data_IF_240699911160
#
_entry.id   IF_240699911160
#
_cell.length_a   1.000
_cell.length_b   1.000
_cell.length_c   1.000
_cell.angle_alpha   90.00
_cell.angle_beta   90.00
_cell.angle_gamma   90.00
#
_symmetry.space_group_name_H-M   'P 1'
#
loop_
_entity.id
_entity.type
_entity.pdbx_description
1 polymer ?
#
# COMPACT_ATOMS: atom_id res chain seq x y z
N UNK A 1 3.88 0.95 -0.33
CA UNK A 1 4.66 1.56 -1.31
C UNK A 1 4.31 2.80 -1.71
N UNK A 2 5.43 3.53 -1.51
CA UNK A 2 5.30 4.97 -1.77
C UNK A 2 5.40 5.32 -3.21
N UNK A 3 4.21 6.54 -3.90
CA UNK A 3 4.22 6.54 -5.36
C UNK A 3 5.70 7.32 -5.92
N UNK A 4 5.76 8.15 -4.93
CA UNK A 4 7.27 9.15 -5.12
C UNK A 4 8.32 8.84 -3.80
N UNK A 5 9.41 8.58 -4.44
CA UNK A 5 10.60 8.38 -3.42
C UNK A 5 10.89 10.01 -2.47
N UNK A 6 11.40 9.53 -0.81
CA UNK A 6 11.25 10.40 0.06
C UNK A 6 12.45 11.35 -0.27
N UNK A 7 13.52 10.87 -1.31
CA UNK A 7 14.74 12.25 -1.83
C UNK A 7 14.68 12.60 -2.78
N UNK A 8 13.40 12.66 -3.20
CA UNK A 8 12.74 13.96 -4.49
C UNK A 8 12.28 14.84 -3.75
N UNK A 9 12.40 15.89 -3.95
CA UNK A 9 12.15 17.19 -3.78
C UNK A 9 10.78 17.33 -3.83
N UNK A 10 9.80 16.82 -4.41
CA UNK A 10 8.39 17.38 -5.00
C UNK A 10 7.75 16.01 -3.95
N UNK A 11 8.60 15.32 -2.80
CA UNK A 11 7.80 14.47 -2.17
C UNK A 11 7.05 14.97 -1.05
N UNK A 12 5.97 14.60 -1.11
CA UNK A 12 4.57 15.42 0.10
C UNK A 12 4.21 13.64 0.83
N UNK A 13 4.64 13.47 2.01
CA UNK A 13 4.54 12.15 2.55
C UNK A 13 3.18 12.17 3.42
N UNK A 14 2.31 13.47 3.45
CA UNK A 14 0.87 13.41 4.20
C UNK A 14 -0.08 13.67 3.07
N UNK A 15 -0.84 13.00 2.95
CA UNK A 15 -2.01 13.17 2.61
C UNK A 15 -3.63 13.33 3.40
N UNK A 16 -3.45 14.89 2.92
CA UNK A 16 -4.76 15.65 3.88
C UNK A 16 -4.68 16.66 3.37
N UNK A 17 -5.43 18.18 4.92
CA UNK A 17 -5.77 19.10 4.41
C UNK A 17 -6.64 19.37 3.89
N UNK A 18 -6.62 20.52 2.29
CA UNK A 18 -7.64 21.22 1.94
C UNK A 18 -8.03 19.80 0.48
N UNK A 19 -8.34 20.39 -0.21
CA UNK A 19 -8.81 19.62 -1.72
C UNK A 19 -7.68 19.62 -2.70
N UNK A 20 -6.90 21.29 -2.75
CA UNK A 20 -5.60 21.26 -3.62
C UNK A 20 -4.40 20.46 -2.31
N UNK A 21 -3.86 20.31 -1.66
CA UNK A 21 -3.06 19.50 -0.49
C UNK A 21 -3.28 18.40 -0.69
N UNK A 22 -4.82 17.49 -0.88
CA UNK A 22 -4.55 16.33 -1.14
C UNK A 22 -4.07 15.69 -2.37
N UNK A 23 -4.76 16.78 -3.26
CA UNK A 23 -4.69 16.56 -4.90
C UNK A 23 -3.25 16.77 -5.22
N UNK A 24 -2.41 17.55 -5.06
CA UNK A 24 -0.95 17.63 -5.25
C UNK A 24 0.51 16.72 -4.38
N UNK A 25 -0.54 15.80 -3.41
CA UNK A 25 -0.21 14.89 -2.54
C UNK A 25 -0.18 13.66 -3.09
N UNK A 26 -1.27 13.69 -3.85
CA UNK A 26 -2.36 11.92 -4.28
C UNK A 26 -1.60 10.92 -5.14
N UNK A 27 -0.28 11.27 -5.53
CA UNK A 27 0.67 10.63 -6.45
C UNK A 27 1.77 11.16 -5.69
N UNK A 28 2.24 12.11 -5.43
CA UNK A 28 3.66 12.38 -5.06
C UNK A 28 4.37 12.05 -3.41
N UNK A 29 3.93 10.88 -2.89
CA UNK A 29 4.39 10.16 -2.17
C UNK A 29 3.58 9.46 -0.94
N UNK A 30 2.02 9.54 -1.20
CA UNK A 30 1.24 9.01 -0.82
C UNK A 30 1.21 7.40 -1.30
N UNK A 31 1.25 6.28 -0.11
CA UNK A 31 0.93 5.25 -0.45
C UNK A 31 -0.32 4.49 -0.97
N UNK A 32 -0.08 3.47 -2.03
CA UNK A 32 -1.26 2.96 -2.61
C UNK A 32 -1.29 1.58 -2.61
N UNK A 33 -2.19 1.04 -1.56
CA UNK A 33 -1.91 -0.58 -1.21
C UNK A 33 -2.16 -1.42 -2.42
N UNK A 34 -2.96 -1.25 -3.36
CA UNK A 34 -3.00 -2.03 -5.05
C UNK A 34 -1.63 -2.40 -5.40
N UNK A 35 -0.64 -1.38 -5.60
CA UNK A 35 0.51 -1.58 -5.57
C UNK A 35 1.28 -2.90 -5.38
N UNK A 36 0.99 -3.28 -3.98
CA UNK A 36 1.63 -4.38 -3.69
C UNK A 36 1.08 -5.54 -4.29
N UNK A 37 0.04 -5.69 -4.79
CA UNK A 37 0.05 -7.11 -5.57
C UNK A 37 0.42 -6.88 -7.40
N UNK A 38 1.30 -5.89 -8.00
CA UNK A 38 1.86 -6.53 -9.15
C UNK A 38 3.34 -6.17 -8.87
N UNK A 39 3.74 -5.58 -7.43
CA UNK A 39 5.19 -5.12 -6.95
C UNK A 39 5.35 -6.76 -6.48
N UNK A 40 4.45 -7.30 -5.38
CA UNK A 40 4.79 -8.40 -5.05
C UNK A 40 5.15 -9.72 -5.96
N UNK A 41 4.57 -9.61 -7.33
CA UNK A 41 4.79 -10.68 -8.44
C UNK A 41 5.78 -10.07 -9.46
N UNK A 42 5.92 -8.87 -9.57
CA UNK A 42 7.48 -8.89 -10.03
C UNK A 42 8.65 -9.18 -9.27
N UNK A 43 8.38 -9.23 -7.84
CA UNK A 43 9.35 -9.27 -6.83
C UNK A 43 9.59 -11.05 -7.48
N UNK A 44 8.77 -11.68 -6.71
CA UNK A 44 8.38 -13.59 -7.14
C UNK A 44 9.35 -13.67 -8.59
N UNK A 45 9.26 -13.00 -9.17
CA UNK A 45 9.38 -13.45 -10.73
C UNK A 45 11.12 -13.05 -10.96
N UNK A 46 11.53 -11.85 -9.79
CA UNK A 46 13.15 -11.60 -9.87
C UNK A 46 14.08 -12.35 -8.85
N UNK A 47 13.38 -12.95 -7.99
CA UNK A 47 14.10 -13.64 -7.01
C UNK A 47 14.72 -14.42 -7.14
N UNK A 48 16.29 -14.22 -6.87
CA UNK A 48 16.84 -15.26 -6.97
C UNK A 48 16.51 -16.70 -5.32
N UNK A 49 16.08 -16.44 -4.68
CA UNK A 49 14.99 -17.32 -3.71
C UNK A 49 13.94 -16.77 -3.19
N UNK A 50 12.68 -17.31 -3.98
CA UNK A 50 11.59 -17.46 -3.98
C UNK A 50 10.83 -18.03 -2.73
N UNK A 51 11.37 -18.86 -2.02
CA UNK A 51 11.09 -19.20 -0.63
C UNK A 51 11.29 -18.12 0.06
N UNK A 52 12.11 -17.01 0.53
CA UNK A 52 12.67 -16.30 0.80
C UNK A 52 11.86 -14.92 0.85
N UNK A 53 11.99 -14.71 -0.51
CA UNK A 53 10.73 -13.88 -1.39
C UNK A 53 9.29 -13.98 -0.73
N UNK A 54 8.94 -15.26 -0.77
CA UNK A 54 7.31 -15.66 -0.42
C UNK A 54 7.05 -15.39 1.02
N UNK A 55 7.99 -15.80 1.56
CA UNK A 55 7.90 -15.28 3.23
C UNK A 55 8.39 -14.48 3.45
N UNK A 56 9.36 -13.03 2.95
CA UNK A 56 9.19 -11.47 3.09
C UNK A 56 7.75 -10.75 2.67
N UNK A 57 6.84 -11.52 1.92
CA UNK A 57 5.76 -10.49 0.88
C UNK A 57 4.92 -10.95 2.31
N UNK A 58 4.73 -12.52 2.23
CA UNK A 58 3.86 -13.06 3.52
C UNK A 58 3.70 -11.68 4.75
N UNK A 59 4.85 -11.78 5.47
CA UNK A 59 5.28 -11.01 6.79
C UNK A 59 4.44 -9.68 6.64
N UNK A 60 5.18 -9.12 5.30
CA UNK A 60 4.20 -7.61 5.32
C UNK A 60 3.28 -7.25 5.22
N UNK A 61 2.35 -8.18 4.31
CA UNK A 61 0.90 -8.76 3.97
C UNK A 61 0.17 -8.79 5.19
N UNK A 62 0.38 -9.64 5.77
CA UNK A 62 -0.09 -10.05 7.12
C UNK A 62 0.16 -8.66 8.35
N UNK A 63 1.08 -8.09 8.37
CA UNK A 63 1.40 -6.54 9.17
C UNK A 63 0.49 -5.81 8.72
N UNK A 64 0.07 -5.69 7.60
CA UNK A 64 -0.41 -4.28 7.09
C UNK A 64 -2.04 -4.74 7.17
N UNK A 65 -2.61 -5.92 6.92
CA UNK A 65 -3.92 -6.64 7.39
C UNK A 65 -4.75 -6.39 8.81
N UNK A 66 -3.17 -7.03 9.49
CA UNK A 66 -3.84 -6.99 11.17
C UNK A 66 -3.59 -5.69 11.50
N UNK A 67 -3.24 -4.32 11.00
CA UNK A 67 -3.04 -2.93 11.58
C UNK A 67 -4.41 -2.55 11.00
N UNK A 68 -4.49 -2.78 9.43
CA UNK A 68 -5.66 -1.68 8.90
C UNK A 68 -7.03 -2.37 9.02
N UNK A 69 -6.85 -3.62 8.76
CA UNK A 69 -8.68 -4.54 8.75
C UNK A 69 -9.32 -3.48 9.59
N UNK A 70 -8.87 -3.38 10.84
CA UNK A 70 -10.05 -2.54 11.96
C UNK A 70 -10.34 -1.20 12.10
N UNK A 71 -9.29 -0.60 11.20
CA UNK A 71 -9.58 0.77 11.04
C UNK A 71 -10.14 1.38 9.94
N UNK A 72 -10.70 2.44 9.98
CA UNK A 72 -11.58 3.39 8.72
C UNK A 72 -12.55 2.44 8.53
N UNK A 73 -12.35 1.79 7.98
CA UNK A 73 -13.26 0.72 6.59
C UNK A 73 -13.05 -0.57 7.54
N UNK A 74 -14.25 -1.17 8.58
CA UNK A 74 -13.72 -2.58 9.16
C UNK A 74 -14.23 -3.54 7.77
N UNK A 75 -13.02 -4.28 7.77
CA UNK A 75 -13.07 -5.62 6.92
C UNK A 75 -12.67 -5.43 5.25
N UNK A 76 -12.21 -3.60 5.42
CA UNK A 76 -11.65 -3.19 3.91
C UNK A 76 -10.63 -2.71 3.81
N UNK A 77 -10.06 -2.04 2.82
CA UNK A 77 -9.13 -1.42 2.52
C UNK A 77 -8.74 -0.20 2.63
N UNK A 78 -8.53 0.82 2.94
CA UNK A 78 -8.43 2.33 2.27
C UNK A 78 -7.67 2.87 1.04
N UNK A 79 -8.12 3.43 0.38
CA UNK A 79 -7.83 3.73 -0.81
C UNK A 79 -5.92 4.57 -0.91
N UNK A 80 -6.06 5.06 -0.01
CA UNK A 80 -4.48 5.84 0.17
C UNK A 80 -4.12 5.31 1.73
N UNK A 81 -2.83 6.14 1.62
CA UNK A 81 -2.25 6.40 3.47
C UNK A 81 -1.07 6.79 3.02
N UNK A 82 -0.80 7.92 4.14
CA UNK A 82 0.27 8.30 3.92
C UNK A 82 1.94 7.72 4.08
N UNK A 83 2.16 8.58 3.24
CA UNK A 83 3.93 7.93 2.87
C UNK A 83 4.43 7.99 4.43
N UNK A 84 4.53 8.97 5.34
CA UNK A 84 5.21 9.08 6.25
C UNK A 84 4.32 8.37 7.49
N UNK A 85 5.23 8.35 8.72
CA UNK A 85 4.83 7.66 9.83
C UNK A 85 3.83 8.76 10.37
N UNK A 86 2.27 8.44 11.15
CA UNK A 86 2.17 6.60 11.57
C UNK A 86 1.31 5.81 10.16
N UNK A 87 1.11 6.42 8.82
CA UNK A 87 0.49 5.82 7.58
C UNK A 87 -0.68 6.20 7.94
N UNK A 88 -1.47 7.00 8.28
CA UNK A 88 -3.04 6.99 8.60
C UNK A 88 -3.97 6.77 6.57
N UNK A 89 -4.58 6.19 7.09
CA UNK A 89 -5.53 5.09 5.91
C UNK A 89 -6.54 6.98 5.79
N UNK A 90 -6.50 6.99 4.37
CA UNK A 90 -7.63 8.37 3.65
C UNK A 90 -7.74 8.00 2.54
N UNK A 91 -8.35 9.13 1.59
CA UNK A 91 -9.43 8.73 0.91
C UNK A 91 -10.60 7.84 1.16
N UNK A 92 -11.17 7.19 -0.34
CA UNK A 92 -12.28 6.02 0.08
C UNK A 92 -11.63 4.90 1.26
N UNK A 93 -12.80 4.70 1.88
CA UNK A 93 -12.48 3.94 3.17
C UNK A 93 -12.55 2.23 2.64
N UNK A 94 -12.98 2.09 1.66
CA UNK A 94 -13.19 0.69 0.99
C UNK A 94 -12.88 0.89 -0.45
N UNK A 95 -11.75 0.47 -0.59
CA UNK A 95 -11.66 0.44 -2.37
C UNK A 95 -11.08 -1.06 -2.83
N UNK A 96 -12.04 -0.96 -4.15
CA UNK A 96 -12.07 -2.31 -4.89
C UNK A 96 -10.52 -2.59 -5.31
N UNK A 97 -10.17 -2.16 -5.83
CA UNK A 97 -8.92 -2.48 -6.59
C UNK A 97 -7.75 -2.75 -5.30
N UNK A 98 -7.78 -2.33 -4.11
CA UNK A 98 -6.94 -2.56 -3.02
C UNK A 98 -7.14 -3.89 -2.75
N UNK A 99 -8.31 -4.22 -2.11
CA UNK A 99 -9.26 -5.42 -2.13
C UNK A 99 -8.46 -6.47 -2.97
N UNK A 100 -9.06 -6.48 -4.21
CA UNK A 100 -8.81 -7.07 -5.33
C UNK A 100 -7.21 -7.71 -5.41
N UNK A 101 -6.54 -6.22 -5.40
CA UNK A 101 -4.99 -6.92 -5.38
C UNK A 101 -4.28 -7.73 -4.03
N UNK A 102 -4.45 -7.38 -3.07
CA UNK A 102 -4.14 -8.17 -2.17
C UNK A 102 -4.88 -9.45 -1.88
N UNK A 103 -5.63 -9.91 -2.46
CA UNK A 103 -6.33 -11.59 -2.51
C UNK A 103 -5.71 -12.05 -3.56
N UNK A 104 -5.37 -11.40 -4.26
CA UNK A 104 -4.76 -11.94 -5.71
C UNK A 104 -3.00 -11.85 -5.28
N UNK A 105 -2.64 -11.35 -4.88
CA UNK A 105 -1.15 -11.68 -3.96
C UNK A 105 -1.29 -12.67 -3.16
N UNK A 106 -2.21 -12.84 -1.85
CA UNK A 106 -2.45 -13.78 -0.98
C UNK A 106 -2.00 -15.48 -1.81
N UNK A 107 -3.23 -14.96 -3.02
CA UNK A 107 -3.35 -16.67 -3.55
C UNK A 107 -1.88 -16.88 -4.49
N UNK A 108 -1.04 -15.95 -4.64
CA UNK A 108 0.08 -16.23 -5.37
C UNK A 108 1.35 -16.50 -4.29
N UNK A 109 0.53 -16.36 -2.94
CA UNK A 109 1.85 -16.89 -1.86
C UNK A 109 1.52 -17.81 -1.38
N UNK A 110 0.20 -18.44 -1.30
CA UNK A 110 -0.62 -19.53 -0.76
C UNK A 110 0.74 -20.64 -1.46
#
# INVERSE_FOLDING_TARGET
LRTLSPADPAYRGRYGGNGAERDAAYHQGTVWPWLLGPFGEAALRVAEDQKQEKEFLKRHLRSFLRNHLREAGIGSVSEVFDGDPPHRPGGCIAQAWSVAELIRLFLLLR
#
